data_IF_027384013783
#
_entry.id   IF_027384013783
#
_cell.length_a   1.000
_cell.length_b   1.000
_cell.length_c   1.000
_cell.angle_alpha   90.00
_cell.angle_beta   90.00
_cell.angle_gamma   90.00
#
_symmetry.space_group_name_H-M   'P 1'
#
loop_
_entity.id
_entity.type
_entity.pdbx_description
1 polymer ?
#
# COMPACT_ATOMS: atom_id res chain seq x y z
N UNK A 1 -12.66 3.61 -14.05
CA UNK A 1 -13.11 3.34 -12.42
C UNK A 1 -11.85 3.45 -11.86
N UNK A 2 -11.01 4.04 -10.66
CA UNK A 2 -9.95 4.33 -9.93
C UNK A 2 -11.07 3.58 -8.61
N UNK A 3 -9.70 1.73 -8.71
CA UNK A 3 -10.27 1.34 -7.43
C UNK A 3 -10.37 1.91 -5.95
N UNK A 4 -10.99 1.66 -5.37
CA UNK A 4 -11.65 2.20 -4.22
C UNK A 4 -10.13 2.13 -3.08
N UNK A 5 -9.39 1.35 -3.19
CA UNK A 5 -8.09 0.89 -2.61
C UNK A 5 -7.16 0.11 -3.26
N UNK A 6 -6.03 0.29 -2.59
CA UNK A 6 -4.45 0.20 -3.01
C UNK A 6 -4.11 -0.98 -2.52
N UNK A 7 -3.41 -1.73 -3.04
CA UNK A 7 -2.91 -2.97 -2.57
C UNK A 7 -1.50 -3.07 -2.49
N UNK A 8 -0.64 -3.08 -1.60
CA UNK A 8 0.57 -3.30 -1.02
C UNK A 8 1.19 -4.38 -0.55
N UNK A 9 2.24 -5.24 -0.76
CA UNK A 9 2.55 -6.81 -0.92
C UNK A 9 3.98 -6.90 -0.06
N UNK A 10 4.42 -5.57 0.07
CA UNK A 10 5.51 -5.26 0.79
C UNK A 10 5.20 -4.57 2.33
N UNK A 11 5.59 -4.93 3.41
CA UNK A 11 5.80 -4.64 4.43
C UNK A 11 5.88 -3.23 5.00
N UNK A 12 7.24 -3.40 4.50
CA UNK A 12 8.07 -1.85 4.68
C UNK A 12 7.64 -1.01 4.54
N UNK A 13 7.22 -1.03 2.92
CA UNK A 13 6.55 0.18 2.09
C UNK A 13 5.65 0.51 3.03
N UNK A 14 4.29 -0.21 3.43
CA UNK A 14 2.98 0.20 3.50
C UNK A 14 3.56 0.41 5.09
N UNK A 15 4.41 0.10 6.17
CA UNK A 15 4.63 1.05 7.52
C UNK A 15 4.83 2.45 6.73
N UNK A 16 5.73 2.62 5.88
CA UNK A 16 6.69 3.79 5.41
C UNK A 16 5.13 4.77 5.17
N UNK A 17 4.35 4.08 4.08
CA UNK A 17 3.11 4.61 3.64
C UNK A 17 2.27 5.24 4.44
N UNK A 18 1.89 4.77 5.37
CA UNK A 18 1.21 4.62 7.19
C UNK A 18 1.26 5.64 7.66
N UNK A 19 3.32 5.37 7.89
CA UNK A 19 3.41 6.67 8.79
C UNK A 19 3.73 7.74 7.88
N UNK A 20 3.62 8.14 6.89
CA UNK A 20 3.72 9.46 6.07
C UNK A 20 2.57 10.18 5.86
N UNK A 21 1.17 9.17 5.81
CA UNK A 21 -0.18 9.53 5.46
C UNK A 21 -0.49 9.94 7.23
N UNK A 22 -0.40 9.53 8.17
CA UNK A 22 -0.95 9.79 9.48
C UNK A 22 -2.16 8.90 9.68
N UNK A 23 -2.31 7.78 8.85
CA UNK A 23 -3.01 6.71 8.40
C UNK A 23 -3.04 5.38 8.56
N UNK A 24 -3.63 4.00 9.10
CA UNK A 24 -3.24 2.73 9.40
C UNK A 24 -3.64 1.85 7.98
N UNK A 25 -3.19 0.87 7.69
CA UNK A 25 -4.11 0.08 6.41
C UNK A 25 -4.51 -1.29 6.93
N UNK A 26 -4.81 -1.96 6.04
CA UNK A 26 -5.54 -2.92 6.65
C UNK A 26 -4.89 -3.81 5.96
N UNK A 27 -5.18 -5.33 6.21
CA UNK A 27 -4.30 -5.96 6.38
C UNK A 27 -5.30 -7.45 6.63
N UNK A 28 -4.92 -8.14 5.49
CA UNK A 28 -5.48 -9.59 4.85
C UNK A 28 -4.37 -10.43 4.13
N UNK A 29 -5.21 -11.74 4.25
CA UNK A 29 -4.26 -12.85 3.88
C UNK A 29 -4.25 -13.05 2.10
N UNK A 30 -3.22 -13.05 1.32
CA UNK A 30 -3.30 -13.00 -0.01
C UNK A 30 -3.58 -14.63 -0.34
N UNK A 31 -5.13 -14.26 -0.84
CA UNK A 31 -5.32 -15.21 -1.70
C UNK A 31 -5.16 -15.79 -2.86
N UNK A 32 -4.35 -15.21 -3.44
CA UNK A 32 -3.68 -15.38 -4.63
C UNK A 32 -2.90 -16.34 -5.10
N UNK A 33 -2.93 -17.24 -5.75
CA UNK A 33 -2.01 -18.48 -6.41
C UNK A 33 -0.69 -18.68 -6.19
N UNK A 34 -0.05 -19.34 -4.78
CA UNK A 34 1.62 -19.09 -4.99
C UNK A 34 2.12 -18.05 -3.70
N UNK A 35 0.89 -17.37 -2.90
CA UNK A 35 0.82 -16.67 -1.64
C UNK A 35 0.67 -17.04 -0.78
N UNK A 36 0.25 -18.42 -0.74
CA UNK A 36 -0.49 -18.86 0.54
C UNK A 36 0.25 -18.33 1.85
N UNK A 37 -0.14 -17.81 2.57
CA UNK A 37 0.28 -17.40 4.04
C UNK A 37 0.91 -15.79 4.01
N UNK A 38 0.83 -15.33 2.56
CA UNK A 38 1.22 -14.08 2.63
C UNK A 38 0.41 -13.05 3.08
N UNK A 39 1.00 -12.02 3.62
CA UNK A 39 -0.17 -10.97 4.25
C UNK A 39 -0.26 -9.96 2.79
N UNK A 40 -1.06 -9.10 2.31
CA UNK A 40 -1.04 -8.27 1.89
C UNK A 40 -1.90 -6.53 2.80
N UNK A 41 -1.23 -5.53 2.59
CA UNK A 41 -1.90 -4.27 2.72
C UNK A 41 -2.60 -3.64 2.21
N UNK A 42 -3.49 -2.95 2.21
CA UNK A 42 -4.46 -2.04 1.48
C UNK A 42 -5.10 -0.69 2.45
N UNK A 43 -4.91 -0.01 1.69
CA UNK A 43 -4.94 1.34 1.93
C UNK A 43 -6.84 1.88 1.03
N UNK A 44 -7.31 2.93 1.48
CA UNK A 44 -8.28 3.48 0.68
C UNK A 44 -7.70 4.50 -0.50
N UNK A 45 -7.79 4.31 -1.80
CA UNK A 45 -7.34 5.09 -2.96
C UNK A 45 -7.33 6.50 -2.88
N UNK A 46 -7.41 6.94 -1.97
CA UNK A 46 -7.01 8.63 -2.07
C UNK A 46 -6.38 9.89 -2.58
N UNK A 47 -6.91 10.97 -2.77
CA UNK A 47 -5.86 11.84 -3.59
C UNK A 47 -4.50 11.72 -3.09
N UNK A 48 -5.04 12.12 -1.35
CA UNK A 48 -3.67 12.25 -0.45
C UNK A 48 -2.93 10.97 -0.18
N UNK A 49 -3.45 9.76 -0.20
CA UNK A 49 -2.78 8.30 -0.78
C UNK A 49 -1.87 8.82 -2.05
N UNK A 50 -2.25 8.64 -3.35
CA UNK A 50 -1.77 8.82 -4.38
C UNK A 50 -0.34 9.89 -4.38
N UNK A 51 -0.50 11.09 -3.91
CA UNK A 51 0.27 11.84 -3.57
C UNK A 51 1.46 10.92 -3.00
N UNK A 52 1.41 10.51 -2.03
CA UNK A 52 2.42 10.08 -1.20
C UNK A 52 2.54 8.89 -1.56
N UNK A 53 2.06 7.98 -2.53
CA UNK A 53 2.61 7.38 -2.95
C UNK A 53 3.18 7.10 -4.33
N UNK A 54 3.38 8.46 -5.02
CA UNK A 54 3.95 9.45 -5.82
C UNK A 54 5.51 9.94 -5.20
N UNK A 55 5.24 10.29 -4.44
CA UNK A 55 6.51 10.52 -3.67
C UNK A 55 7.66 9.72 -3.29
N UNK A 56 7.10 8.57 -2.69
CA UNK A 56 7.87 7.77 -2.27
C UNK A 56 8.11 6.79 -3.61
N UNK A 57 7.44 6.63 -4.63
CA UNK A 57 8.23 6.44 -5.46
C UNK A 57 9.21 6.38 -6.58
N UNK A 58 9.15 8.14 -6.68
CA UNK A 58 10.07 9.16 -7.20
C UNK A 58 11.38 8.72 -5.95
N UNK A 59 11.40 8.91 -5.35
CA UNK A 59 12.34 8.87 -4.05
C UNK A 59 13.78 7.17 -4.16
N UNK A 60 12.65 6.33 -4.70
CA UNK A 60 13.13 5.15 -4.87
C UNK A 60 14.14 4.93 -6.35
N UNK A 61 13.41 5.50 -7.49
CA UNK A 61 13.95 5.68 -8.65
C UNK A 61 15.33 6.59 -8.53
N UNK A 62 16.05 7.81 -7.84
CA UNK A 62 16.80 8.14 -7.89
C UNK A 62 17.98 7.86 -6.84
#
# INVERSE_FOLDING_TARGET
MEKDFYIINNKNLAITISTLLNEDFLTFDDKRKGKEGKKCYSFKNTEKFRKILTLVNNTRNN
#
